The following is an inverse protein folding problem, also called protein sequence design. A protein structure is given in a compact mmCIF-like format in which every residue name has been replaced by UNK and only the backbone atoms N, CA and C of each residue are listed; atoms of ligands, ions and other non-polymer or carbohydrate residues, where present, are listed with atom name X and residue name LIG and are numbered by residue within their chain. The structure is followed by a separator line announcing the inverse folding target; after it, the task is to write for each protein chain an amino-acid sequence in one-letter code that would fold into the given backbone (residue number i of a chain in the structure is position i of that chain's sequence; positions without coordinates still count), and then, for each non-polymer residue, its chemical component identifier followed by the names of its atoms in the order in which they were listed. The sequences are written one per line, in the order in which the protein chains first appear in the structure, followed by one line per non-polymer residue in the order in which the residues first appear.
data_IF_895075079288
#
_entry.id   IF_895075079288
#
_cell.length_a   1.000
_cell.length_b   1.000
_cell.length_c   1.000
_cell.angle_alpha   90.00
_cell.angle_beta   90.00
_cell.angle_gamma   90.00
#
_symmetry.space_group_name_H-M   'P 1'
#
loop_
_entity.id
_entity.type
_entity.pdbx_description
1 polymer ?
#
# COMPACT_ATOMS: atom_id res chain seq x y z
N UNK A 1 -12.20 -12.35 -57.31
CA UNK A 1 -12.15 -13.43 -56.46
C UNK A 1 -13.14 -13.44 -55.41
N UNK A 2 -12.63 -11.94 -54.49
CA UNK A 2 -13.94 -11.70 -53.09
C UNK A 2 -15.31 -11.80 -52.96
N UNK A 3 -15.47 -11.47 -54.21
CA UNK A 3 -17.27 -11.69 -54.67
C UNK A 3 -17.98 -13.05 -54.78
N UNK A 4 -17.21 -13.89 -54.98
CA UNK A 4 -17.58 -15.63 -54.77
C UNK A 4 -17.30 -16.26 -53.70
N UNK A 5 -16.38 -15.15 -52.94
CA UNK A 5 -16.09 -15.91 -51.42
C UNK A 5 -17.61 -15.14 -50.42
N UNK A 6 -17.58 -14.13 -50.85
CA UNK A 6 -19.29 -13.35 -49.96
C UNK A 6 -20.13 -14.40 -50.42
N UNK A 7 -20.99 -14.30 -51.57
CA UNK A 7 -21.74 -15.49 -51.92
C UNK A 7 -21.81 -16.48 -51.45
N UNK A 8 -20.76 -17.16 -51.47
CA UNK A 8 -20.25 -18.80 -50.23
C UNK A 8 -20.42 -18.47 -48.89
N UNK A 9 -20.20 -17.75 -48.20
CA UNK A 9 -20.39 -17.54 -47.18
C UNK A 9 -21.69 -17.01 -46.79
N UNK A 10 -22.48 -15.80 -47.50
CA UNK A 10 -24.11 -16.24 -47.38
C UNK A 10 -24.78 -17.47 -47.93
N UNK A 11 -24.45 -18.15 -48.56
CA UNK A 11 -25.29 -19.26 -49.02
C UNK A 11 -25.24 -20.41 -47.85
N UNK A 12 -24.18 -20.51 -46.70
CA UNK A 12 -23.23 -21.48 -45.74
C UNK A 12 -23.52 -20.89 -44.55
N UNK A 13 -24.45 -20.22 -43.78
CA UNK A 13 -24.62 -18.96 -42.56
C UNK A 13 -24.41 -19.73 -41.34
N UNK A 14 -24.98 -20.95 -41.40
CA UNK A 14 -24.85 -21.77 -39.93
C UNK A 14 -23.14 -21.85 -39.96
N UNK A 15 -22.89 -22.57 -40.86
CA UNK A 15 -21.30 -23.18 -40.75
C UNK A 15 -20.45 -22.39 -40.44
N UNK A 16 -20.56 -20.94 -41.44
CA UNK A 16 -19.77 -19.69 -41.53
C UNK A 16 -19.86 -19.12 -39.74
N UNK A 17 -21.12 -19.16 -39.31
CA UNK A 17 -21.26 -18.38 -38.13
C UNK A 17 -20.28 -19.41 -36.89
N UNK A 18 -20.68 -20.54 -37.20
CA UNK A 18 -19.65 -21.32 -35.85
C UNK A 18 -18.59 -21.04 -35.56
N UNK A 19 -17.98 -21.14 -37.56
CA UNK A 19 -16.51 -20.96 -37.32
C UNK A 19 -16.00 -19.14 -36.89
N UNK A 20 -16.70 -18.10 -37.31
CA UNK A 20 -16.83 -16.76 -36.84
C UNK A 20 -16.68 -16.67 -35.66
N UNK A 21 -17.68 -17.44 -34.84
CA UNK A 21 -17.93 -17.21 -33.43
C UNK A 21 -16.86 -18.23 -32.79
N UNK A 22 -16.52 -19.01 -33.14
CA UNK A 22 -15.29 -20.17 -32.27
C UNK A 22 -14.38 -18.84 -32.19
N UNK A 23 -13.40 -18.44 -34.30
CA UNK A 23 -12.54 -17.26 -33.91
C UNK A 23 -12.85 -16.08 -33.00
N UNK A 24 -13.65 -15.28 -33.10
CA UNK A 24 -14.15 -14.04 -31.87
C UNK A 24 -14.23 -14.71 -30.97
N UNK A 25 -14.78 -15.57 -29.88
CA UNK A 25 -14.81 -15.97 -28.91
C UNK A 25 -13.34 -16.54 -28.61
N UNK A 26 -12.38 -17.28 -29.13
CA UNK A 26 -11.13 -17.09 -28.83
C UNK A 26 -10.38 -16.12 -28.74
N UNK A 27 -10.41 -15.31 -29.96
CA UNK A 27 -9.44 -13.54 -29.94
C UNK A 27 -10.12 -12.46 -28.83
N UNK A 28 -11.40 -12.69 -28.76
CA UNK A 28 -11.86 -11.96 -27.60
C UNK A 28 -11.55 -12.29 -25.95
N UNK A 29 -11.58 -13.97 -26.01
CA UNK A 29 -10.52 -14.35 -24.33
C UNK A 29 -9.26 -14.27 -24.66
N UNK A 30 -8.78 -13.80 -25.59
CA UNK A 30 -7.01 -13.81 -25.61
C UNK A 30 -7.00 -11.80 -25.52
N UNK A 31 -7.69 -11.35 -26.15
CA UNK A 31 -7.63 -9.98 -25.42
C UNK A 31 -7.91 -9.41 -24.32
N UNK A 32 -9.10 -10.07 -23.95
CA UNK A 32 -9.55 -9.69 -22.75
C UNK A 32 -8.52 -10.26 -21.38
N UNK A 33 -7.81 -11.59 -21.52
CA UNK A 33 -6.74 -11.77 -20.50
C UNK A 33 -5.73 -10.99 -21.04
N UNK A 34 -5.19 -10.36 -22.21
CA UNK A 34 -3.95 -9.41 -22.42
C UNK A 34 -4.41 -7.91 -21.40
N UNK A 35 -5.60 -7.62 -21.48
CA UNK A 35 -6.11 -6.62 -20.98
C UNK A 35 -6.37 -6.96 -19.69
N UNK A 36 -6.87 -7.77 -19.05
CA UNK A 36 -6.63 -8.05 -17.32
C UNK A 36 -4.98 -8.18 -16.93
N UNK A 37 -4.23 -8.93 -17.92
CA UNK A 37 -2.88 -9.00 -17.33
C UNK A 37 -2.06 -7.62 -17.10
N UNK A 38 -2.30 -6.67 -18.17
CA UNK A 38 -2.01 -5.59 -18.19
C UNK A 38 -1.90 -4.27 -17.10
N UNK A 39 -3.53 -4.46 -16.92
CA UNK A 39 -4.02 -3.85 -15.59
C UNK A 39 -3.39 -4.61 -14.56
N UNK A 40 -3.71 -5.21 -14.52
CA UNK A 40 -2.86 -6.59 -13.06
C UNK A 40 -1.34 -5.85 -12.58
N UNK A 41 -0.83 -6.07 -13.82
CA UNK A 41 1.16 -5.34 -13.14
C UNK A 41 0.60 -3.96 -13.18
N UNK A 42 0.16 -3.04 -14.10
CA UNK A 42 -0.07 -1.24 -13.52
C UNK A 42 -0.56 -1.31 -12.21
N UNK A 43 -1.72 -2.22 -11.81
CA UNK A 43 -1.90 -2.00 -10.38
C UNK A 43 -1.09 -2.52 -9.23
N UNK A 44 -0.64 -3.83 -9.56
CA UNK A 44 0.27 -4.05 -8.70
C UNK A 44 1.64 -3.44 -8.54
N UNK A 45 2.39 -2.26 -9.48
CA UNK A 45 3.35 -1.38 -9.27
C UNK A 45 2.70 -0.18 -8.68
N UNK A 46 1.40 0.10 -8.62
CA UNK A 46 1.25 1.18 -8.32
C UNK A 46 1.32 1.18 -6.67
N UNK A 47 0.66 0.05 -6.33
CA UNK A 47 0.50 -0.37 -5.17
C UNK A 47 1.16 -0.45 -4.56
N UNK A 48 2.57 -1.52 -4.92
CA UNK A 48 3.55 -1.79 -4.35
C UNK A 48 4.59 -0.48 -3.94
N UNK A 49 4.13 0.61 -4.91
CA UNK A 49 4.98 2.03 -4.39
C UNK A 49 4.25 2.64 -3.13
N UNK A 50 2.84 2.91 -3.61
CA UNK A 50 1.87 3.07 -2.66
C UNK A 50 2.53 2.58 -0.93
N UNK A 51 2.22 1.45 -1.09
CA UNK A 51 2.64 0.66 0.08
C UNK A 51 3.93 0.50 0.41
N UNK A 52 4.71 0.40 -0.09
CA UNK A 52 6.23 1.16 -0.14
C UNK A 52 6.12 2.36 0.48
N UNK A 53 5.40 3.19 0.65
CA UNK A 53 5.50 4.68 1.15
C UNK A 53 5.74 5.98 -0.27
N UNK A 54 5.98 5.48 -1.03
CA UNK A 54 5.96 6.35 -2.42
C UNK A 54 7.07 5.48 -2.82
N UNK A 55 6.78 6.70 -4.65
CA UNK A 55 8.01 6.12 -5.65
C UNK A 55 9.55 6.46 -5.06
N UNK A 56 9.75 6.82 -4.48
CA UNK A 56 11.18 6.39 -3.71
C UNK A 56 11.40 7.14 -2.34
N UNK A 57 12.13 5.98 -1.89
CA UNK A 57 12.42 5.98 -1.04
C UNK A 57 14.42 5.65 -0.26
N UNK A 58 14.49 7.37 0.86
CA UNK A 58 15.54 7.17 0.91
C UNK A 58 15.43 7.02 2.75
N UNK A 59 16.99 6.11 2.54
CA UNK A 59 16.99 5.72 4.10
C UNK A 59 18.33 5.87 3.78
N UNK A 60 19.09 5.92 5.69
CA UNK A 60 20.49 5.91 5.64
C UNK A 60 21.26 4.66 5.40
N UNK A 61 22.78 5.53 5.22
CA UNK A 61 23.57 4.26 4.97
C UNK A 61 23.50 2.68 5.40
N UNK A 62 23.02 1.74 5.03
CA UNK A 62 23.08 0.26 5.30
C UNK A 62 21.90 -0.07 6.29
N UNK A 63 21.07 0.93 6.33
CA UNK A 63 19.71 0.56 6.88
C UNK A 63 18.76 -0.90 6.50
N UNK A 64 18.92 -1.00 5.04
CA UNK A 64 18.61 -2.49 4.38
C UNK A 64 19.34 -3.72 5.15
N UNK A 65 20.63 -3.27 5.11
CA UNK A 65 22.00 -4.27 5.66
C UNK A 65 21.62 -5.02 6.88
N UNK A 66 21.17 -3.94 7.98
CA UNK A 66 21.62 -4.10 9.64
C UNK A 66 19.87 -4.38 10.12
N UNK A 67 18.66 -3.62 9.12
CA UNK A 67 17.30 -3.73 9.64
C UNK A 67 17.53 -2.74 10.97
N UNK A 68 18.61 -2.25 11.55
CA UNK A 68 18.75 -1.05 12.77
C UNK A 68 17.81 -0.24 12.52
N UNK A 69 16.77 0.22 13.21
CA UNK A 69 16.01 1.16 14.01
C UNK A 69 17.11 2.52 13.96
N UNK A 70 17.92 2.38 14.43
CA UNK A 70 18.94 3.50 15.29
C UNK A 70 19.99 3.84 13.86
N UNK A 71 19.71 3.36 13.11
CA UNK A 71 20.24 4.41 11.65
C UNK A 71 18.74 5.29 11.32
N UNK A 72 19.35 6.81 11.98
CA UNK A 72 18.25 7.58 11.18
C UNK A 72 19.80 8.28 10.16
N UNK A 73 18.62 9.01 9.28
CA UNK A 73 19.05 10.34 8.76
C UNK A 73 19.56 11.40 9.23
N UNK A 74 20.85 11.96 9.51
CA UNK A 74 21.17 12.95 9.81
C UNK A 74 20.78 14.26 9.31
N UNK A 75 20.36 15.15 9.59
CA UNK A 75 19.94 16.53 9.16
C UNK A 75 18.52 16.34 8.67
N UNK A 76 17.37 15.60 9.07
CA UNK A 76 16.68 14.89 8.18
C UNK A 76 15.27 16.20 7.38
N UNK A 77 15.10 17.47 8.20
CA UNK A 77 14.51 18.69 7.99
C UNK A 77 15.30 19.29 6.75
N UNK A 78 16.84 19.67 6.52
CA UNK A 78 17.04 20.21 5.69
C UNK A 78 17.25 19.44 4.46
N UNK A 79 17.27 18.18 4.81
CA UNK A 79 17.00 16.75 3.37
C UNK A 79 15.70 16.87 2.93
N UNK A 80 14.87 17.26 3.48
CA UNK A 80 13.32 16.63 3.26
C UNK A 80 12.56 17.65 2.44
N UNK A 81 13.50 19.21 3.10
CA UNK A 81 12.86 20.67 2.14
C UNK A 81 13.84 20.72 0.99
N UNK A 82 14.63 20.40 0.93
CA UNK A 82 15.41 20.22 -0.39
C UNK A 82 15.53 19.68 -1.44
N UNK A 83 14.26 17.86 -1.34
CA UNK A 83 13.65 17.17 -1.57
C UNK A 83 12.62 17.37 -2.29
N UNK A 84 11.52 18.36 -1.52
CA UNK A 84 10.34 19.03 -1.76
C UNK A 84 10.80 20.08 -3.02
N UNK A 85 11.10 20.70 -3.23
CA UNK A 85 11.58 22.01 -4.22
C UNK A 85 12.60 21.41 -5.53
N UNK A 86 12.26 19.87 -5.04
CA UNK A 86 13.34 19.22 -6.68
C UNK A 86 12.10 19.04 -7.48
N UNK A 87 12.23 19.49 -9.00
CA UNK A 87 11.09 19.68 -10.02
C UNK A 87 10.56 17.96 -9.96
N UNK A 88 9.68 17.75 -10.25
CA UNK A 88 8.60 16.90 -10.40
C UNK A 88 8.21 16.31 -8.91
N UNK A 89 8.70 16.43 -7.67
CA UNK A 89 8.05 15.99 -6.41
C UNK A 89 6.99 16.49 -6.52
N UNK A 90 6.02 15.57 -5.75
CA UNK A 90 4.53 16.10 -5.91
C UNK A 90 4.52 15.97 -4.08
N UNK A 91 4.92 15.37 -3.48
CA UNK A 91 4.98 15.44 -1.71
C UNK A 91 6.34 14.97 -1.28
N UNK A 92 6.97 15.29 -0.02
CA UNK A 92 7.99 14.30 0.31
C UNK A 92 7.54 14.12 1.71
N UNK A 93 7.61 13.14 2.82
CA UNK A 93 6.60 12.84 3.94
C UNK A 93 8.42 12.16 4.84
N UNK A 94 8.19 12.45 5.74
CA UNK A 94 9.64 11.76 6.76
C UNK A 94 8.39 11.08 7.87
N UNK A 95 8.94 9.72 7.62
CA UNK A 95 8.46 8.14 8.20
C UNK A 95 9.49 7.87 8.89
N UNK A 96 9.14 7.55 10.08
CA UNK A 96 9.94 6.49 10.95
C UNK A 96 9.27 5.13 11.46
N UNK A 97 9.72 4.27 11.13
CA UNK A 97 9.32 2.76 11.47
C UNK A 97 10.21 2.11 12.42
N UNK A 98 9.80 1.25 13.37
CA UNK A 98 9.90 0.82 14.70
C UNK A 98 9.60 -1.05 15.06
N UNK A 99 10.05 -2.01 14.47
CA UNK A 99 9.22 -3.01 15.23
C UNK A 99 8.96 -2.79 17.02
N UNK A 100 7.62 -3.50 17.02
CA UNK A 100 7.29 -3.57 18.42
C UNK A 100 6.56 -4.39 18.75
N UNK A 101 6.14 -4.55 20.07
CA UNK A 101 4.94 -5.70 20.48
C UNK A 101 3.78 -4.76 21.02
N UNK A 102 2.77 -4.67 20.76
CA UNK A 102 1.27 -3.94 21.65
C UNK A 102 0.68 -5.63 22.75
N UNK A 103 0.65 -5.20 23.45
CA UNK A 103 0.20 -6.17 24.52
C UNK A 103 -0.92 -5.51 25.12
N UNK A 104 -1.77 -6.26 25.41
CA UNK A 104 -3.54 -5.95 26.42
C UNK A 104 -3.51 -7.11 27.54
N UNK A 105 -4.83 -6.63 28.04
CA UNK A 105 -4.61 -7.90 28.86
C UNK A 105 -5.38 -9.17 28.37
N UNK A 106 -5.71 -9.75 27.00
CA UNK A 106 -5.92 -10.85 26.22
C UNK A 106 -4.31 -11.43 25.83
N UNK A 107 -3.59 -10.73 25.53
CA UNK A 107 -2.34 -11.31 24.99
C UNK A 107 -1.42 -10.21 24.62
N UNK A 108 -0.81 -10.37 23.65
CA UNK A 108 0.64 -9.63 23.03
C UNK A 108 0.79 -10.10 21.22
N UNK A 109 0.74 -9.10 20.48
CA UNK A 109 0.99 -9.43 19.76
C UNK A 109 2.03 -8.25 18.87
N UNK A 110 3.37 -8.82 17.80
CA UNK A 110 4.12 -8.65 17.34
C UNK A 110 3.36 -7.22 16.09
N UNK A 111 4.11 -6.15 16.29
CA UNK A 111 3.44 -5.07 15.51
C UNK A 111 4.84 -4.04 14.96
N UNK A 112 4.54 -3.86 13.62
CA UNK A 112 5.31 -2.70 12.97
C UNK A 112 4.53 -1.34 13.04
N UNK A 113 5.48 -0.04 14.41
CA UNK A 113 4.80 0.91 14.29
C UNK A 113 5.45 1.92 13.40
N UNK A 114 4.56 2.66 12.42
CA UNK A 114 4.62 3.73 11.72
C UNK A 114 4.66 5.36 12.05
N UNK A 115 5.52 6.41 12.43
CA UNK A 115 5.27 7.29 12.87
C UNK A 115 5.57 7.93 11.68
N UNK A 116 4.60 9.09 11.36
CA UNK A 116 4.97 10.19 10.37
C UNK A 116 3.72 11.45 10.41
N UNK A 117 4.21 12.23 9.87
CA UNK A 117 3.04 13.59 9.71
C UNK A 117 1.52 13.41 8.86
N UNK A 118 0.80 12.80 9.61
CA UNK A 118 -0.40 12.97 9.44
C UNK A 118 -1.15 13.37 8.55
N UNK A 119 -0.58 14.61 8.51
CA UNK A 119 -1.70 16.22 7.62
C UNK A 119 -0.99 15.44 6.19
N UNK A 120 0.18 15.05 6.26
CA UNK A 120 1.22 15.41 4.71
C UNK A 120 0.71 13.64 4.63
N UNK A 121 0.33 13.17 4.96
CA UNK A 121 0.61 11.42 5.13
C UNK A 121 -1.21 10.95 4.26
N UNK A 122 -2.64 12.14 4.84
CA UNK A 122 -3.68 11.92 4.13
C UNK A 122 -3.37 13.41 2.52
N UNK A 123 -2.86 14.13 2.71
CA UNK A 123 -2.37 15.07 1.33
C UNK A 123 -1.91 14.26 -0.02
N UNK A 124 -1.37 13.34 0.75
CA UNK A 124 -0.72 12.29 -0.60
C UNK A 124 -1.50 10.65 -0.71
N UNK A 125 -2.05 10.54 0.21
CA UNK A 125 -2.99 9.45 -0.43
C UNK A 125 -3.81 8.96 1.19
N UNK A 126 -5.25 9.35 0.47
CA UNK A 126 -6.68 9.22 1.48
C UNK A 126 -6.62 7.45 2.74
N UNK A 127 -5.56 7.92 3.49
CA UNK A 127 -5.28 6.88 4.37
C UNK A 127 -6.59 6.67 5.51
N UNK A 128 -7.54 7.41 5.39
CA UNK A 128 -8.71 7.76 6.24
C UNK A 128 -9.75 6.62 5.61
N UNK A 129 -9.24 6.32 3.84
CA UNK A 129 -10.49 5.11 3.68
C UNK A 129 -10.19 3.69 3.82
N UNK A 130 -8.92 3.90 4.40
CA UNK A 130 -8.88 2.55 5.06
C UNK A 130 -9.45 2.46 6.88
N UNK A 131 -10.28 3.55 7.01
CA UNK A 131 -10.78 3.25 8.54
C UNK A 131 -11.83 2.54 8.60
N UNK A 132 -11.76 1.02 9.48
CA UNK A 132 -12.85 0.73 9.31
C UNK A 132 -14.04 1.12 10.54
N UNK A 133 -13.25 1.50 11.82
CA UNK A 133 -13.83 1.94 13.30
C UNK A 133 -13.19 2.98 13.76
N UNK A 134 -13.78 3.83 14.34
CA UNK A 134 -13.38 5.14 15.12
C UNK A 134 -12.89 6.08 14.75
N UNK A 135 -12.03 7.20 15.14
CA UNK A 135 -11.53 8.53 14.59
C UNK A 135 -10.08 8.42 13.96
N UNK A 136 -9.53 8.66 12.96
CA UNK A 136 -7.89 9.16 12.69
C UNK A 136 -7.43 9.95 13.64
N UNK A 137 -6.12 9.89 13.19
CA UNK A 137 -5.17 10.73 14.34
C UNK A 137 -5.35 12.35 14.08
N UNK A 138 -6.46 12.58 14.49
CA UNK A 138 -7.54 14.09 13.98
C UNK A 138 -6.85 15.14 14.73
N UNK A 139 -5.42 14.71 16.00
CA UNK A 139 -5.59 16.19 16.95
C UNK A 139 -6.45 16.00 18.17
N UNK A 140 -6.49 15.32 19.50
CA UNK A 140 -7.27 15.80 20.49
C UNK A 140 -7.39 14.75 21.83
N UNK A 141 -6.89 13.97 21.72
CA UNK A 141 -6.50 12.56 22.73
C UNK A 141 -5.00 12.51 23.07
N UNK A 142 -4.85 12.44 24.34
CA UNK A 142 -3.61 12.06 24.55
C UNK A 142 -2.87 10.68 23.66
N UNK A 143 -2.12 10.63 23.07
CA UNK A 143 -1.26 9.44 22.21
C UNK A 143 -2.21 8.67 21.86
N UNK A 144 -3.14 9.19 20.98
CA UNK A 144 -3.90 8.47 19.65
C UNK A 144 -3.31 7.49 18.77
N UNK A 145 -3.46 6.21 18.83
CA UNK A 145 -2.92 4.94 17.89
C UNK A 145 -4.25 4.28 16.65
N UNK A 146 -3.79 4.31 15.89
CA UNK A 146 -4.50 3.34 14.76
C UNK A 146 -4.09 2.14 14.77
N UNK A 147 -4.76 0.85 14.94
CA UNK A 147 -4.48 -0.83 15.06
C UNK A 147 -4.74 -1.14 13.70
N UNK A 148 -3.90 -1.53 13.10
CA UNK A 148 -4.76 -2.88 11.91
C UNK A 148 -5.69 -3.76 12.90
N UNK A 149 -6.92 -3.92 11.78
CA UNK A 149 -8.28 -4.92 12.09
C UNK A 149 -8.00 -6.52 12.59
N UNK A 150 -7.17 -6.79 12.11
CA UNK A 150 -6.32 -8.23 12.45
C UNK A 150 -5.80 -8.00 13.98
N UNK A 151 -4.79 -7.01 14.52
CA UNK A 151 -4.39 -7.02 15.37
C UNK A 151 -5.82 -6.56 16.82
N UNK A 152 -5.89 -5.94 16.16
CA UNK A 152 -7.27 -5.41 17.23
C UNK A 152 -8.34 -6.70 17.52
N UNK A 153 -8.77 -7.66 16.14
CA UNK A 153 -9.29 -8.72 16.27
C UNK A 153 -8.60 -10.05 17.45
N UNK A 154 -7.51 -10.13 17.12
CA UNK A 154 -6.24 -10.73 17.40
C UNK A 154 -5.82 -10.83 19.33
N UNK A 155 -6.15 -9.14 19.51
CA UNK A 155 -6.33 -8.84 21.01
C UNK A 155 -7.60 -8.61 21.44
N UNK A 156 -8.92 -8.98 20.83
CA UNK A 156 -10.05 -8.37 21.30
C UNK A 156 -10.47 -7.47 21.60
N UNK A 157 -9.58 -6.18 20.94
CA UNK A 157 -9.25 -4.70 21.22
C UNK A 157 -11.09 -3.90 21.16
N UNK A 158 -11.54 -3.20 22.12
CA UNK A 158 -12.47 -2.33 21.27
C UNK A 158 -11.89 -0.60 21.65
N UNK A 159 -12.55 -0.12 20.85
CA UNK A 159 -12.46 1.74 21.16
C UNK A 159 -12.23 2.24 22.36
N UNK A 160 -11.36 2.59 22.98
CA UNK A 160 -11.63 3.34 24.54
C UNK A 160 -10.53 1.84 25.26
N UNK A 161 -10.24 0.51 24.45
CA UNK A 161 -9.58 0.01 25.69
C UNK A 161 -7.93 0.27 25.74
N UNK A 162 -7.02 -0.06 26.72
CA UNK A 162 -5.69 0.88 27.10
C UNK A 162 -5.08 -0.62 26.69
N UNK A 163 -3.47 -0.40 25.59
CA UNK A 163 -3.02 -1.19 25.13
C UNK A 163 -1.45 -0.21 25.50
N UNK A 164 -0.46 -1.59 26.34
CA UNK A 164 0.90 -1.04 26.24
C UNK A 164 1.81 -1.18 24.72
N UNK A 165 2.40 -0.31 24.54
CA UNK A 165 3.36 -0.33 23.06
C UNK A 165 4.42 -0.62 24.16
N UNK A 166 5.39 -1.68 23.28
CA UNK A 166 6.91 -1.65 24.01
C UNK A 166 8.04 -2.20 22.47
N UNK A 167 8.41 -1.02 22.05
CA UNK A 167 9.57 -1.01 21.16
C UNK A 167 10.80 -0.71 21.74
N UNK A 168 11.85 -0.95 20.62
CA UNK A 168 13.45 -0.43 21.22
C UNK A 168 13.57 1.09 20.60
N UNK A 169 14.23 1.99 21.56
CA UNK A 169 14.87 3.02 21.10
C UNK A 169 16.44 2.82 20.49
N UNK A 170 16.88 3.76 19.93
CA UNK A 170 17.88 4.18 19.04
C UNK A 170 19.10 3.75 19.62
N UNK A 171 19.09 3.87 21.10
CA UNK A 171 20.02 2.97 21.98
C UNK A 171 19.67 1.90 22.06
N UNK A 172 19.07 1.23 21.32
CA UNK A 172 18.67 -0.43 21.87
C UNK A 172 18.02 -0.55 23.31
N UNK A 173 17.64 -0.09 23.68
CA UNK A 173 17.02 0.14 25.17
C UNK A 173 15.36 -0.07 24.91
N UNK A 174 14.83 -0.85 25.68
CA UNK A 174 13.63 -1.51 25.38
C UNK A 174 12.34 -0.14 26.76
N UNK A 175 11.82 0.67 25.34
CA UNK A 175 10.72 1.75 26.07
C UNK A 175 9.23 1.17 25.81
N UNK A 176 9.05 1.30 27.16
CA UNK A 176 7.06 1.09 26.79
C UNK A 176 6.50 2.11 27.17
N UNK A 177 5.45 2.66 26.02
CA UNK A 177 4.26 3.77 26.43
C UNK A 177 3.16 3.34 26.23
#
# INVERSE_FOLDING_TARGET
MLLLAWRNLRRNRIRTLITASAIALSLGLMLISLGMGDAMYGEMTRSAARTAGGDLLIHARGYWASGDPARLIEQPRGILESIREAPGVVAAIPRVRIEGLVSSSRGNAGIQLIGSDISEEIALQDVTAFLVEGEFLTGGRKSPIVLGRGVADDLGLEIGDRVVVTASDPAGDLVRA
#
